data_IF_433963320572
#
_entry.id   IF_433963320572
#
_cell.length_a   1.000
_cell.length_b   1.000
_cell.length_c   1.000
_cell.angle_alpha   90.00
_cell.angle_beta   90.00
_cell.angle_gamma   90.00
#
_symmetry.space_group_name_H-M   'P 1'
#
loop_
_entity.id
_entity.type
_entity.pdbx_description
1 polymer ?
#
# COMPACT_ATOMS: atom_id res chain seq x y z
N UNK A 1 -40.32 -7.98 6.25
CA UNK A 1 -40.32 -6.72 5.65
C UNK A 1 -38.41 -6.21 6.06
N UNK A 2 -38.24 -5.86 4.94
CA UNK A 2 -36.90 -5.54 4.44
C UNK A 2 -35.98 -3.67 4.16
N UNK A 3 -35.12 -2.88 4.97
CA UNK A 3 -34.64 -2.16 4.46
C UNK A 3 -33.14 -2.23 4.04
N UNK A 4 -33.08 -2.03 3.26
CA UNK A 4 -31.46 -1.76 2.65
C UNK A 4 -30.85 0.11 2.36
N UNK A 5 -30.02 0.19 3.57
CA UNK A 5 -29.16 1.23 3.70
C UNK A 5 -28.07 1.87 2.40
N UNK A 6 -28.16 0.41 1.59
CA UNK A 6 -26.87 0.18 0.99
C UNK A 6 -25.35 0.46 1.51
N UNK A 7 -24.91 1.22 0.73
CA UNK A 7 -23.25 1.74 1.59
C UNK A 7 -23.31 2.55 2.37
N UNK A 8 -23.36 2.67 4.08
CA UNK A 8 -23.08 3.33 4.70
C UNK A 8 -21.75 3.35 5.48
N UNK A 9 -21.28 4.21 5.93
CA UNK A 9 -19.89 4.01 6.37
C UNK A 9 -19.87 4.26 7.91
N UNK A 10 -18.58 3.34 8.06
CA UNK A 10 -18.63 3.15 10.03
C UNK A 10 -18.77 3.89 10.83
N UNK A 11 -19.52 3.32 11.83
CA UNK A 11 -20.44 3.96 12.77
C UNK A 11 -21.75 4.94 12.29
N UNK A 12 -22.13 4.41 10.67
CA UNK A 12 -23.32 5.83 10.25
C UNK A 12 -24.79 5.38 11.35
N UNK A 13 -25.43 6.36 11.41
CA UNK A 13 -26.77 6.18 11.80
C UNK A 13 -27.76 6.16 11.16
N UNK A 14 -28.59 5.61 10.82
CA UNK A 14 -29.42 5.68 10.45
C UNK A 14 -31.06 5.28 10.71
N UNK A 15 -32.32 5.49 10.19
CA UNK A 15 -33.81 5.48 10.64
C UNK A 15 -34.11 4.86 9.50
N UNK A 16 -35.37 4.22 9.67
CA UNK A 16 -36.19 3.31 8.88
C UNK A 16 -37.47 3.36 9.78
N UNK A 17 -38.92 3.72 8.94
CA UNK A 17 -40.23 3.49 9.58
C UNK A 17 -40.93 2.43 9.02
N UNK A 18 -40.75 0.95 9.27
CA UNK A 18 -41.62 0.13 8.41
C UNK A 18 -43.10 0.74 8.86
N UNK A 19 -43.92 -0.16 7.87
CA UNK A 19 -45.20 0.13 7.71
C UNK A 19 -45.83 -1.40 7.31
N UNK A 20 -46.24 -2.07 8.71
CA UNK A 20 -47.09 -3.38 9.13
C UNK A 20 -48.46 -3.34 9.04
N UNK A 21 -49.12 -3.77 7.84
CA UNK A 21 -50.49 -4.28 7.78
C UNK A 21 -51.26 -5.02 8.88
N UNK A 22 -52.12 -4.85 8.68
CA UNK A 22 -52.94 -5.93 10.00
C UNK A 22 -54.62 -6.29 8.70
N UNK A 23 -54.22 -7.52 8.39
CA UNK A 23 -54.93 -8.33 7.52
C UNK A 23 -55.40 -9.29 7.93
N UNK A 24 -55.31 -8.78 9.31
CA UNK A 24 -56.07 -10.20 10.06
C UNK A 24 -57.86 -10.36 10.40
N UNK A 25 -58.64 -8.89 10.05
CA UNK A 25 -60.13 -9.01 10.23
C UNK A 25 -60.26 -8.67 11.51
N UNK A 26 -59.05 -7.89 12.44
CA UNK A 26 -59.56 -7.94 13.85
C UNK A 26 -58.31 -6.39 14.75
N UNK A 27 -58.81 -5.98 16.10
CA UNK A 27 -57.47 -5.48 16.18
C UNK A 27 -56.81 -5.95 16.63
N UNK A 28 -55.18 -5.29 16.44
CA UNK A 28 -54.35 -6.01 16.78
C UNK A 28 -53.70 -5.52 18.06
N UNK A 29 -53.25 -6.24 19.22
CA UNK A 29 -52.57 -5.09 20.34
C UNK A 29 -50.83 -5.96 20.12
N UNK A 30 -49.94 -4.78 20.30
CA UNK A 30 -48.25 -4.67 20.57
C UNK A 30 -48.35 -5.91 22.21
N UNK A 31 -47.57 -7.01 21.92
CA UNK A 31 -47.16 -7.99 23.05
C UNK A 31 -45.71 -7.69 23.12
N UNK A 32 -44.87 -7.22 22.49
CA UNK A 32 -43.52 -7.49 22.71
C UNK A 32 -42.51 -6.66 21.09
N UNK A 33 -41.71 -6.13 21.02
CA UNK A 33 -40.36 -5.75 20.75
C UNK A 33 -39.47 -6.13 21.26
N UNK A 34 -38.36 -6.98 19.88
CA UNK A 34 -37.20 -7.46 20.14
C UNK A 34 -36.31 -6.76 19.29
N UNK A 35 -34.63 -6.56 19.42
CA UNK A 35 -33.79 -6.32 19.19
C UNK A 35 -32.69 -7.31 18.79
N UNK A 36 -32.11 -7.60 17.95
CA UNK A 36 -31.62 -8.71 18.05
C UNK A 36 -30.08 -8.16 18.66
N UNK A 37 -29.90 -6.71 18.28
CA UNK A 37 -28.59 -6.49 18.86
C UNK A 37 -28.78 -4.69 19.68
N UNK A 38 -27.67 -4.31 20.61
CA UNK A 38 -28.05 -2.94 20.83
C UNK A 38 -27.28 -2.05 19.83
N UNK A 39 -27.30 -2.49 18.79
CA UNK A 39 -26.80 -1.83 17.41
C UNK A 39 -28.14 -1.19 16.27
N UNK A 40 -29.39 -1.72 17.17
CA UNK A 40 -30.40 -1.77 16.44
C UNK A 40 -31.70 -1.43 17.50
N UNK A 41 -32.08 -0.29 17.66
CA UNK A 41 -33.75 -0.11 18.72
C UNK A 41 -34.54 0.43 17.99
N UNK A 42 -36.27 0.08 18.35
CA UNK A 42 -37.01 0.42 18.28
C UNK A 42 -37.50 1.23 19.15
N UNK A 43 -37.87 2.72 18.23
CA UNK A 43 -38.42 3.87 19.65
C UNK A 43 -39.54 3.75 19.39
N UNK A 44 -40.50 4.17 18.19
CA UNK A 44 -41.80 4.06 17.71
C UNK A 44 -42.42 3.25 16.93
N UNK A 45 -43.21 2.43 18.21
CA UNK A 45 -43.65 1.12 17.90
C UNK A 45 -45.40 1.34 17.79
N UNK A 46 -46.49 1.45 16.96
CA UNK A 46 -48.07 1.16 17.36
C UNK A 46 -48.27 0.46 18.11
N UNK A 47 -49.06 0.78 19.28
CA UNK A 47 -49.11 -0.03 20.51
C UNK A 47 -50.37 -1.11 19.69
N UNK A 48 -51.81 -0.55 18.91
CA UNK A 48 -52.70 -0.81 18.45
C UNK A 48 -53.28 -0.85 16.99
N UNK A 49 -53.52 -1.82 16.29
CA UNK A 49 -53.89 -1.57 14.94
C UNK A 49 -55.43 -2.43 14.39
N UNK A 50 -55.81 -1.53 14.36
CA UNK A 50 -57.57 -1.53 13.83
C UNK A 50 -57.35 -2.79 12.65
N UNK A 51 -58.69 -3.35 12.36
CA UNK A 51 -58.76 -4.44 11.52
C UNK A 51 -58.46 -3.82 9.97
N UNK A 52 -57.43 -3.72 8.95
CA UNK A 52 -57.30 -3.05 7.45
C UNK A 52 -56.10 -2.04 7.87
N UNK A 53 -55.49 -1.20 9.22
CA UNK A 53 -54.88 -0.47 9.69
C UNK A 53 -53.57 -0.75 9.28
N UNK A 54 -52.57 0.14 9.41
CA UNK A 54 -51.44 0.28 9.42
C UNK A 54 -50.54 0.67 10.97
N UNK A 55 -49.77 -1.01 11.08
CA UNK A 55 -49.00 -0.10 12.05
C UNK A 55 -47.46 0.75 11.70
N UNK A 56 -47.32 1.34 12.53
CA UNK A 56 -45.75 1.87 12.35
C UNK A 56 -44.91 1.45 13.22
N UNK A 57 -43.62 1.12 12.78
CA UNK A 57 -42.56 0.44 13.45
C UNK A 57 -40.96 1.52 13.43
N UNK A 58 -40.90 2.77 14.00
CA UNK A 58 -39.62 3.41 13.92
C UNK A 58 -38.51 2.82 14.48
N UNK A 59 -37.27 2.04 13.33
CA UNK A 59 -36.24 1.81 13.85
C UNK A 59 -34.99 2.46 13.38
N UNK A 60 -34.48 2.23 14.77
CA UNK A 60 -32.78 3.30 14.61
C UNK A 60 -31.88 2.51 14.36
N UNK A 61 -30.67 2.27 13.32
CA UNK A 61 -29.50 1.52 13.41
C UNK A 61 -28.39 2.08 13.14
N UNK A 62 -27.20 1.97 13.97
CA UNK A 62 -25.75 2.37 13.76
C UNK A 62 -25.27 0.98 13.57
N UNK A 63 -24.36 1.21 12.20
CA UNK A 63 -23.19 0.23 11.98
C UNK A 63 -21.99 0.43 12.50
N UNK A 64 -21.75 -1.35 12.22
CA UNK A 64 -20.20 -1.48 12.99
C UNK A 64 -19.39 -0.38 12.93
N UNK A 65 -18.34 -0.42 13.58
CA UNK A 65 -17.00 -0.05 13.31
C UNK A 65 -16.17 -0.88 12.39
N UNK A 66 -17.08 -2.01 11.75
CA UNK A 66 -16.18 -2.74 10.98
C UNK A 66 -16.94 -2.89 9.69
N UNK A 67 -15.99 -3.00 8.79
CA UNK A 67 -16.11 -2.87 7.77
C UNK A 67 -17.06 -4.53 7.22
N UNK A 68 -17.96 -4.40 6.38
CA UNK A 68 -18.57 -5.57 5.79
C UNK A 68 -19.80 -5.73 5.43
N UNK A 69 -20.69 -6.47 4.90
CA UNK A 69 -22.14 -6.76 5.06
C UNK A 69 -23.16 -7.14 6.45
N UNK A 70 -23.99 -6.31 6.65
CA UNK A 70 -24.34 -6.20 8.07
C UNK A 70 -25.68 -6.57 7.32
N UNK A 71 -26.47 -7.75 8.16
CA UNK A 71 -28.07 -7.78 8.16
C UNK A 71 -28.42 -7.73 10.12
N UNK A 72 -29.00 -6.86 10.24
CA UNK A 72 -29.69 -6.83 11.74
C UNK A 72 -31.29 -7.08 12.06
N UNK A 73 -31.78 -7.46 12.52
CA UNK A 73 -33.48 -7.91 13.21
C UNK A 73 -34.27 -7.25 14.43
N UNK A 74 -35.05 -6.81 13.90
CA UNK A 74 -36.32 -6.62 14.71
C UNK A 74 -37.25 -7.59 14.88
N UNK A 75 -37.70 -7.98 15.54
CA UNK A 75 -39.33 -8.68 15.46
C UNK A 75 -39.62 -8.03 16.68
N UNK A 76 -41.11 -7.81 15.92
CA UNK A 76 -42.55 -7.27 16.36
C UNK A 76 -43.63 -8.30 16.72
N UNK A 77 -44.17 -8.39 17.43
CA UNK A 77 -45.39 -9.59 18.03
C UNK A 77 -46.63 -8.74 18.32
N UNK A 78 -47.48 -8.70 17.51
CA UNK A 78 -48.96 -8.42 17.96
C UNK A 78 -49.75 -9.84 18.09
N UNK A 79 -50.31 -9.41 19.45
CA UNK A 79 -51.25 -11.20 19.63
C UNK A 79 -50.08 -12.48 19.38
N UNK A 80 -50.62 -13.09 18.27
CA UNK A 80 -50.05 -13.93 18.18
C UNK A 80 -49.05 -14.23 16.58
N UNK A 81 -49.15 -13.16 16.00
CA UNK A 81 -48.07 -12.40 14.62
C UNK A 81 -47.26 -11.94 14.95
N UNK A 82 -46.59 -12.47 14.56
CA UNK A 82 -44.79 -12.31 14.38
C UNK A 82 -44.33 -11.39 13.28
N UNK A 83 -43.60 -10.11 13.05
CA UNK A 83 -43.35 -9.82 11.85
C UNK A 83 -41.61 -9.26 12.24
N UNK A 84 -40.89 -10.02 11.10
CA UNK A 84 -39.22 -9.88 10.84
C UNK A 84 -39.17 -8.37 10.25
N UNK A 85 -38.59 -7.91 10.76
CA UNK A 85 -38.16 -6.27 10.24
C UNK A 85 -36.75 -6.16 9.99
N UNK A 86 -36.20 -6.64 8.79
CA UNK A 86 -34.75 -6.74 8.26
C UNK A 86 -34.23 -5.74 8.13
N UNK A 87 -33.22 -4.89 8.23
CA UNK A 87 -31.89 -3.91 8.01
C UNK A 87 -30.68 -4.62 7.44
N UNK A 88 -30.17 -3.94 6.15
CA UNK A 88 -29.77 -4.57 5.06
C UNK A 88 -28.29 -3.14 5.07
N UNK A 89 -27.05 -3.19 5.22
CA UNK A 89 -26.11 -2.23 4.99
C UNK A 89 -24.78 -2.80 4.36
N UNK A 90 -24.10 -2.35 3.44
CA UNK A 90 -22.79 -2.92 3.67
C UNK A 90 -21.91 -1.34 3.82
N UNK A 91 -21.29 -1.89 5.10
CA UNK A 91 -20.67 -0.75 5.89
C UNK A 91 -19.28 -0.83 4.90
N UNK A 92 -18.87 0.59 4.95
CA UNK A 92 -17.71 0.94 4.06
C UNK A 92 -16.42 1.86 4.84
N UNK A 93 -15.28 1.52 4.50
CA UNK A 93 -14.83 3.05 4.62
C UNK A 93 -14.77 3.85 3.61
N UNK A 94 -14.93 5.00 4.41
CA UNK A 94 -14.84 5.94 3.56
C UNK A 94 -13.37 6.53 2.61
N UNK A 95 -12.36 5.81 3.70
CA UNK A 95 -11.32 6.29 3.06
C UNK A 95 -10.04 4.97 3.24
N UNK A 96 -9.54 4.60 2.00
CA UNK A 96 -8.80 3.36 2.63
C UNK A 96 -7.48 3.75 1.53
N UNK A 97 -6.39 4.12 2.99
CA UNK A 97 -5.04 4.02 2.23
C UNK A 97 -4.17 3.01 3.08
N UNK A 98 -3.03 3.16 2.64
CA UNK A 98 -1.73 1.89 3.56
C UNK A 98 -1.77 2.84 4.78
N UNK A 99 -1.21 1.81 4.96
CA UNK A 99 -0.73 2.65 6.83
C UNK A 99 0.28 3.46 7.39
N UNK A 100 1.59 3.03 5.93
CA UNK A 100 2.70 3.75 6.35
C UNK A 100 2.76 3.44 5.47
N UNK A 101 3.84 4.60 4.17
CA UNK A 101 4.30 4.88 3.32
C UNK A 101 5.47 4.79 3.44
N UNK A 102 6.64 4.23 3.20
CA UNK A 102 7.92 4.29 3.23
C UNK A 102 9.09 4.12 1.69
N UNK A 103 9.84 5.55 1.87
CA UNK A 103 10.42 5.22 0.42
C UNK A 103 11.82 5.59 1.28
N UNK A 104 12.83 5.05 -0.07
CA UNK A 104 14.57 5.09 0.66
C UNK A 104 15.26 6.18 -0.66
N UNK A 105 15.83 6.81 -0.45
CA UNK A 105 16.98 7.99 -1.34
C UNK A 105 18.49 7.75 -0.94
N UNK A 106 18.87 7.65 -2.44
CA UNK A 106 20.23 7.65 -1.68
C UNK A 106 20.90 9.49 -1.95
N UNK A 107 21.69 9.49 -0.95
CA UNK A 107 22.41 10.84 -0.93
C UNK A 107 22.58 11.54 -2.45
N UNK A 108 22.89 12.19 -3.24
CA UNK A 108 23.26 12.59 -4.49
C UNK A 108 22.64 12.54 -5.62
N UNK A 109 21.05 11.45 -5.25
CA UNK A 109 20.50 11.53 -6.26
C UNK A 109 18.95 12.28 -6.35
N UNK A 110 18.66 11.86 -7.27
CA UNK A 110 17.27 12.98 -7.42
C UNK A 110 15.94 12.07 -6.97
N UNK A 111 15.36 13.11 -5.81
CA UNK A 111 14.66 12.19 -4.93
C UNK A 111 13.36 11.68 -6.50
N UNK A 112 13.05 10.44 -6.41
CA UNK A 112 12.17 9.78 -7.08
C UNK A 112 11.14 9.73 -6.66
N UNK A 113 9.95 10.57 -7.91
CA UNK A 113 8.24 10.12 -6.82
C UNK A 113 7.95 9.15 -6.65
N UNK A 114 7.39 9.04 -5.50
CA UNK A 114 6.40 7.33 -4.61
C UNK A 114 5.19 7.57 -5.44
N UNK A 115 4.84 6.40 -5.42
CA UNK A 115 2.60 6.37 -5.63
C UNK A 115 2.26 5.47 -5.03
N UNK A 116 1.34 5.82 -4.85
CA UNK A 116 0.63 4.85 -3.92
C UNK A 116 -1.40 5.14 -4.36
N UNK A 117 -1.95 4.26 -4.45
CA UNK A 117 -3.20 4.39 -4.28
C UNK A 117 -4.14 4.79 -3.19
N UNK A 118 -4.74 5.76 -3.23
CA UNK A 118 -6.05 5.92 -2.26
C UNK A 118 -7.64 5.63 -2.65
N UNK A 119 -8.37 4.83 -2.51
CA UNK A 119 -9.75 4.35 -2.79
C UNK A 119 -11.08 5.08 -1.70
N UNK A 120 -11.73 5.77 -2.31
CA UNK A 120 -12.44 6.36 -1.86
C UNK A 120 -13.96 5.75 -2.03
N UNK A 121 -14.36 5.14 -1.05
CA UNK A 121 -15.73 4.27 -1.02
C UNK A 121 -16.89 4.89 -1.22
N UNK A 122 -18.06 5.16 -1.67
CA UNK A 122 -18.58 6.68 -1.75
C UNK A 122 -20.36 5.79 -0.75
N UNK A 123 -20.51 6.96 -0.97
CA UNK A 123 -21.62 7.76 -1.12
C UNK A 123 -20.88 9.58 -0.94
N UNK A 124 -19.69 9.39 -0.43
CA UNK A 124 -19.32 10.48 -0.79
C UNK A 124 -19.16 11.63 -2.11
N UNK A 125 -19.47 12.54 -2.17
CA UNK A 125 -19.54 13.73 -3.23
C UNK A 125 -18.50 14.41 -2.83
N UNK A 126 -17.12 14.44 -3.75
CA UNK A 126 -16.06 15.75 -3.57
C UNK A 126 -14.93 15.10 -3.90
N UNK A 127 -14.06 16.26 -4.16
CA UNK A 127 -12.48 16.09 -4.64
C UNK A 127 -11.61 16.29 -3.41
N UNK A 128 -10.82 14.97 -3.89
CA UNK A 128 -10.00 15.10 -3.12
C UNK A 128 -8.79 16.02 -2.84
N UNK A 129 -8.50 16.52 -1.93
CA UNK A 129 -7.36 17.75 -1.80
C UNK A 129 -6.16 16.59 -0.83
N UNK A 130 -4.79 17.00 -0.94
CA UNK A 130 -3.86 15.99 -0.31
C UNK A 130 -2.56 17.09 -0.05
N UNK A 131 -1.89 17.35 1.75
CA UNK A 131 -1.54 18.24 1.83
C UNK A 131 -0.50 17.13 2.79
N UNK A 132 1.18 17.91 2.67
CA UNK A 132 2.32 17.48 3.01
C UNK A 132 2.16 18.21 4.43
N UNK A 133 2.66 17.27 5.57
CA UNK A 133 2.57 18.03 6.93
C UNK A 133 4.07 19.01 6.96
N UNK A 134 4.83 18.67 6.35
CA UNK A 134 5.87 19.91 6.50
C UNK A 134 6.43 20.11 4.77
N UNK A 135 7.86 20.73 4.94
CA UNK A 135 8.50 21.28 4.32
C UNK A 135 9.28 20.26 3.21
N UNK A 136 9.19 18.91 3.62
CA UNK A 136 9.89 17.95 3.46
C UNK A 136 9.31 16.97 2.21
N UNK A 137 8.70 16.83 2.07
CA UNK A 137 7.80 15.92 0.66
C UNK A 137 7.14 17.70 -0.11
N UNK A 138 6.83 17.40 -1.36
CA UNK A 138 5.70 17.95 -2.00
C UNK A 138 4.68 16.40 -2.09
N UNK A 139 3.82 16.77 -2.39
CA UNK A 139 2.52 15.67 -2.78
C UNK A 139 1.36 16.14 -3.62
N UNK A 140 1.77 15.43 -4.97
CA UNK A 140 0.53 15.76 -5.94
C UNK A 140 -0.71 14.50 -5.69
N UNK A 141 -1.66 14.64 -6.44
CA UNK A 141 -2.86 13.72 -6.75
C UNK A 141 -2.67 13.69 -8.29
N UNK A 142 -3.20 12.55 -8.82
CA UNK A 142 -3.67 12.08 -9.88
C UNK A 142 -4.99 11.12 -9.92
N UNK A 143 -6.32 11.55 -10.48
CA UNK A 143 -7.14 10.08 -10.63
C UNK A 143 -6.90 9.15 -11.61
N UNK A 144 -6.72 8.08 -11.16
CA UNK A 144 -6.27 6.79 -11.80
C UNK A 144 -6.91 6.48 -13.22
N UNK A 145 -8.32 6.44 -13.42
CA UNK A 145 -9.65 6.53 -14.51
C UNK A 145 -10.68 7.32 -13.89
N UNK A 146 -11.08 8.06 -15.17
CA UNK A 146 -12.69 9.19 -14.92
C UNK A 146 -13.39 8.30 -14.57
N UNK A 147 -14.19 8.24 -13.46
CA UNK A 147 -15.15 7.68 -12.96
C UNK A 147 -14.51 7.31 -11.62
N UNK A 148 -13.61 5.79 -11.67
CA UNK A 148 -13.43 5.24 -10.93
C UNK A 148 -13.03 6.54 -9.25
N UNK A 149 -13.06 6.15 -8.36
CA UNK A 149 -12.74 6.55 -7.36
C UNK A 149 -11.39 6.01 -6.54
N UNK A 150 -10.54 6.04 -7.12
CA UNK A 150 -8.93 5.41 -6.97
C UNK A 150 -8.30 6.88 -7.59
N UNK A 151 -7.11 7.09 -6.59
CA UNK A 151 -6.66 8.46 -6.73
C UNK A 151 -5.25 7.99 -6.06
N UNK A 152 -4.46 8.31 -7.31
CA UNK A 152 -2.45 8.22 -7.41
C UNK A 152 -2.45 9.25 -6.69
N UNK A 153 -1.71 9.14 -5.17
CA UNK A 153 -0.99 10.64 -4.65
C UNK A 153 0.40 10.12 -4.62
N UNK A 154 0.97 10.86 -5.18
CA UNK A 154 2.57 11.17 -5.78
C UNK A 154 3.45 11.58 -4.47
N UNK A 155 4.26 11.23 -3.78
CA UNK A 155 5.11 12.13 -3.30
C UNK A 155 6.57 12.25 -3.76
N UNK A 156 6.91 13.31 -3.50
CA UNK A 156 8.47 14.06 -4.19
C UNK A 156 8.79 14.51 -2.81
N UNK A 157 9.50 13.86 -2.67
CA UNK A 157 10.86 14.38 -1.43
C UNK A 157 11.44 15.74 -1.73
N UNK A 158 11.70 16.80 -1.34
CA UNK A 158 11.92 18.44 -1.50
C UNK A 158 13.26 18.48 -0.21
N UNK A 159 14.01 17.81 0.53
CA UNK A 159 15.16 17.75 1.09
C UNK A 159 16.39 17.90 0.69
N UNK A 160 17.32 18.75 0.57
CA UNK A 160 18.88 18.30 0.62
C UNK A 160 19.68 17.93 1.36
N UNK A 161 18.79 17.21 2.58
CA UNK A 161 19.91 16.60 3.63
C UNK A 161 20.73 15.78 3.48
N UNK A 162 21.88 15.77 3.71
CA UNK A 162 22.90 15.24 3.66
C UNK A 162 23.33 14.52 4.57
N UNK A 163 22.75 14.24 5.13
CA UNK A 163 23.25 12.97 6.64
C UNK A 163 22.16 12.10 6.38
N UNK A 164 22.23 10.19 6.38
CA UNK A 164 21.96 9.29 6.43
C UNK A 164 21.24 9.40 7.45
N UNK A 165 19.43 9.42 7.55
CA UNK A 165 18.44 9.97 8.64
C UNK A 165 17.27 9.03 8.36
N UNK A 166 16.15 8.80 9.10
CA UNK A 166 15.03 8.59 8.80
C UNK A 166 14.41 9.38 9.42
N UNK A 167 13.51 10.00 8.22
CA UNK A 167 12.71 10.94 8.85
C UNK A 167 10.92 11.07 8.48
N UNK A 168 10.69 11.22 9.66
CA UNK A 168 8.85 11.17 9.82
C UNK A 168 8.48 12.31 9.29
N UNK A 169 7.55 12.00 8.84
CA UNK A 169 6.39 13.29 7.66
C UNK A 169 4.96 12.53 7.87
N UNK A 170 4.20 12.89 7.81
CA UNK A 170 2.63 12.59 7.15
C UNK A 170 1.98 13.22 5.69
N UNK A 171 1.58 12.34 5.28
CA UNK A 171 0.43 12.91 4.30
C UNK A 171 -1.53 13.02 4.68
N UNK A 172 -2.07 14.29 4.54
CA UNK A 172 -2.82 14.25 5.01
C UNK A 172 -3.98 14.43 3.95
N UNK A 173 -5.00 13.65 3.72
CA UNK A 173 -5.46 13.56 2.71
C UNK A 173 -7.33 13.89 3.32
N UNK A 174 -7.49 14.58 2.30
CA UNK A 174 -9.28 14.97 3.20
C UNK A 174 -10.12 15.25 1.69
N UNK A 175 -11.53 14.97 2.40
CA UNK A 175 -12.41 14.93 1.29
C UNK A 175 -13.46 16.34 1.13
N UNK A 176 -13.42 16.97 0.33
CA UNK A 176 -13.72 17.78 0.27
C UNK A 176 -15.40 17.96 0.83
N UNK A 177 -15.90 19.20 1.35
CA UNK A 177 -16.99 19.02 2.12
C UNK A 177 -17.42 17.80 3.01
N UNK A 178 -16.39 17.18 3.72
CA UNK A 178 -16.66 16.37 4.42
C UNK A 178 -15.83 16.22 6.04
N UNK A 179 -16.30 15.46 6.83
CA UNK A 179 -15.73 15.22 8.03
C UNK A 179 -14.34 14.46 7.64
N UNK A 180 -14.29 13.61 6.83
CA UNK A 180 -13.46 12.35 6.40
C UNK A 180 -12.17 13.03 6.09
N UNK A 181 -11.20 12.16 6.91
CA UNK A 181 -9.70 12.85 6.80
C UNK A 181 -8.84 11.40 7.16
N UNK A 182 -8.02 11.37 6.53
CA UNK A 182 -6.49 10.59 6.92
C UNK A 182 -5.77 11.06 6.89
N UNK A 183 -4.62 10.34 8.13
CA UNK A 183 -3.42 10.79 8.21
C UNK A 183 -2.53 9.83 7.63
N UNK A 184 -1.64 9.76 6.43
CA UNK A 184 -1.05 8.76 6.49
C UNK A 184 0.54 8.65 6.98
N UNK A 185 0.94 8.03 7.54
CA UNK A 185 2.83 8.65 8.35
C UNK A 185 3.58 8.06 6.96
N UNK A 186 4.68 8.91 6.79
CA UNK A 186 5.31 9.20 5.85
C UNK A 186 7.23 8.49 6.41
N UNK A 187 7.55 7.83 6.42
CA UNK A 187 8.63 7.47 6.74
C UNK A 187 10.03 7.38 5.28
N UNK A 188 10.53 8.15 5.47
CA UNK A 188 11.77 8.70 4.20
C UNK A 188 13.39 8.44 4.59
N UNK A 189 13.77 7.44 4.10
CA UNK A 189 15.06 6.17 4.54
C UNK A 189 16.11 7.57 3.71
N UNK A 190 16.85 8.27 4.02
CA UNK A 190 18.79 8.68 3.70
C UNK A 190 19.17 7.85 4.11
N UNK A 191 19.67 7.32 2.44
CA UNK A 191 20.66 6.17 3.21
C UNK A 191 22.17 6.67 1.96
N UNK A 192 23.27 6.49 2.34
CA UNK A 192 24.19 6.45 1.58
C UNK A 192 24.79 5.76 0.80
N UNK A 193 24.74 6.33 -0.41
CA UNK A 193 24.92 5.62 -1.95
C UNK A 193 26.27 4.62 -1.58
N UNK A 194 25.86 3.41 -2.27
CA UNK A 194 26.94 2.32 -2.16
C UNK A 194 28.66 2.82 -3.18
N UNK A 195 29.49 2.74 -2.57
CA UNK A 195 30.81 2.54 -3.25
C UNK A 195 31.33 1.85 -3.05
N UNK A 196 31.83 1.26 -4.16
CA UNK A 196 33.09 0.44 -4.06
C UNK A 196 34.56 0.52 -4.01
N UNK A 197 35.49 0.12 -2.88
CA UNK A 197 36.64 -0.13 -2.57
C UNK A 197 37.41 -1.25 -3.38
N UNK A 198 38.52 -1.43 -4.12
CA UNK A 198 38.92 -0.39 -5.47
C UNK A 198 37.24 -0.08 -6.18
N UNK A 199 37.51 1.15 -7.12
CA UNK A 199 36.46 1.39 -7.76
C UNK A 199 36.61 1.17 -9.20
N UNK A 200 37.33 0.08 -9.61
CA UNK A 200 38.00 -0.56 -10.58
C UNK A 200 38.43 -2.14 -10.43
N UNK A 201 38.02 -3.01 -11.15
CA UNK A 201 38.55 -4.40 -10.48
C UNK A 201 39.57 -4.98 -11.84
N UNK A 202 40.31 -5.32 -11.72
CA UNK A 202 41.32 -5.92 -12.88
C UNK A 202 40.93 -7.06 -12.34
N UNK A 203 40.69 -8.47 -13.61
CA UNK A 203 40.89 -9.56 -13.54
C UNK A 203 41.76 -10.45 -14.62
N UNK A 204 42.78 -11.20 -14.28
CA UNK A 204 43.88 -11.44 -15.01
C UNK A 204 43.78 -12.71 -15.06
N UNK A 205 43.70 -13.69 -16.62
CA UNK A 205 42.25 -14.88 -16.61
C UNK A 205 43.98 -15.33 -17.42
N UNK A 206 44.47 -16.83 -17.07
CA UNK A 206 45.26 -18.30 -17.87
C UNK A 206 44.44 -17.86 -19.33
N UNK A 207 46.06 -18.34 -20.35
CA UNK A 207 44.98 -19.05 -21.73
C UNK A 207 44.15 -19.74 -21.29
N UNK A 208 43.01 -19.85 -22.08
CA UNK A 208 41.50 -20.82 -21.90
C UNK A 208 40.92 -21.22 -20.14
N UNK A 209 41.33 -20.13 -19.76
CA UNK A 209 40.26 -20.02 -18.44
C UNK A 209 38.88 -19.34 -18.68
N UNK A 210 38.10 -19.92 -18.02
CA UNK A 210 36.89 -19.41 -18.54
C UNK A 210 36.35 -18.62 -16.73
N UNK A 211 36.65 -18.87 -15.82
CA UNK A 211 36.07 -18.85 -14.63
C UNK A 211 37.19 -17.55 -13.74
N UNK A 212 36.09 -16.45 -13.26
CA UNK A 212 36.65 -15.97 -12.60
C UNK A 212 36.68 -15.26 -11.82
N UNK A 213 36.92 -14.41 -10.64
CA UNK A 213 36.36 -13.87 -9.22
C UNK A 213 37.12 -12.64 -8.82
N UNK A 214 36.72 -11.39 -8.33
CA UNK A 214 36.89 -10.67 -8.06
C UNK A 214 36.50 -10.16 -6.29
N UNK A 215 37.16 -9.28 -5.99
CA UNK A 215 37.09 -9.40 -4.77
C UNK A 215 36.80 -7.26 -4.00
N UNK A 216 35.53 -6.78 -3.79
CA UNK A 216 35.55 -5.51 -3.30
C UNK A 216 35.42 -5.27 -2.09
N UNK A 217 35.59 -4.02 -1.39
CA UNK A 217 34.42 -3.58 -0.36
C UNK A 217 33.80 -2.60 -0.87
N UNK A 218 32.41 -3.00 -0.14
CA UNK A 218 31.15 -1.70 -0.77
C UNK A 218 31.40 -0.67 0.64
N UNK A 219 31.58 0.15 0.83
CA UNK A 219 30.86 1.18 1.63
C UNK A 219 29.71 2.10 1.46
N UNK A 220 29.10 2.87 2.40
CA UNK A 220 27.98 3.21 2.20
C UNK A 220 26.47 2.56 3.20
N UNK A 221 25.85 2.01 2.60
CA UNK A 221 24.73 1.15 3.01
C UNK A 221 24.28 -0.09 2.55
N UNK A 222 25.12 -0.89 2.59
CA UNK A 222 25.60 -1.95 1.67
C UNK A 222 24.10 -2.88 2.36
N UNK A 223 23.83 -2.88 3.23
CA UNK A 223 23.30 -4.16 3.93
C UNK A 223 21.32 -4.13 2.99
N UNK A 224 21.52 -3.03 2.29
CA UNK A 224 20.17 -3.01 1.50
C UNK A 224 20.36 -3.12 -0.26
N UNK A 225 21.66 -3.88 -0.34
CA UNK A 225 22.19 -4.41 -1.94
C UNK A 225 22.00 -5.47 -2.37
N UNK A 226 21.39 -5.78 -3.19
CA UNK A 226 21.79 -7.13 -4.36
C UNK A 226 22.08 -6.55 -5.31
N UNK A 227 22.89 -8.12 -5.56
CA UNK A 227 23.53 -8.08 -6.99
C UNK A 227 23.51 -9.49 -7.43
N UNK A 228 22.84 -8.87 -9.24
CA UNK A 228 22.66 -10.25 -9.67
C UNK A 228 23.38 -10.61 -10.87
N UNK A 229 23.98 -9.64 -11.78
CA UNK A 229 24.48 -10.03 -13.30
C UNK A 229 25.68 -9.11 -13.18
N UNK A 230 26.79 -9.79 -13.82
CA UNK A 230 27.72 -9.19 -14.42
C UNK A 230 27.72 -8.77 -16.02
N UNK A 231 27.06 -7.37 -16.76
CA UNK A 231 27.49 -6.92 -18.15
C UNK A 231 28.95 -7.21 -18.54
N UNK A 232 28.97 -7.78 -19.30
CA UNK A 232 30.32 -7.83 -20.30
C UNK A 232 30.31 -7.24 -21.60
N UNK A 233 31.30 -6.29 -22.00
CA UNK A 233 31.04 -5.41 -23.24
C UNK A 233 30.63 -5.95 -24.69
N UNK A 234 31.28 -7.34 -24.27
CA UNK A 234 31.31 -8.24 -26.20
C UNK A 234 30.14 -8.85 -26.19
N UNK A 235 28.80 -9.15 -25.32
CA UNK A 235 27.27 -9.70 -25.78
C UNK A 235 27.25 -10.07 -24.36
N UNK A 236 25.59 -9.83 -23.67
CA UNK A 236 24.96 -10.42 -22.61
C UNK A 236 25.51 -10.40 -21.26
N UNK A 237 24.11 -10.60 -20.38
CA UNK A 237 24.44 -10.76 -19.49
C UNK A 237 24.70 -11.89 -18.57
N UNK A 238 26.18 -12.17 -17.37
CA UNK A 238 26.69 -12.79 -17.16
C UNK A 238 26.78 -13.66 -15.75
N UNK A 239 26.06 -14.87 -15.27
CA UNK A 239 25.57 -14.65 -14.20
C UNK A 239 26.62 -14.85 -13.36
N UNK A 240 26.36 -14.28 -12.09
CA UNK A 240 27.18 -13.35 -11.20
C UNK A 240 26.84 -14.45 -9.69
N UNK A 241 27.76 -15.29 -9.14
CA UNK A 241 27.52 -15.30 -7.62
C UNK A 241 27.86 -14.59 -6.85
N UNK A 242 27.19 -14.33 -6.38
CA UNK A 242 27.49 -12.82 -4.75
C UNK A 242 27.70 -13.67 -3.67
N UNK A 243 29.12 -13.10 -3.34
CA UNK A 243 29.26 -13.95 -1.70
C UNK A 243 29.49 -12.47 -1.37
N UNK A 244 28.46 -11.94 -0.03
CA UNK A 244 28.38 -10.83 0.93
C UNK A 244 29.41 -11.42 2.35
N UNK A 245 30.12 -10.56 2.81
CA UNK A 245 30.75 -10.62 4.21
C UNK A 245 30.45 -9.70 5.13
N UNK A 246 30.41 -9.44 6.45
CA UNK A 246 30.21 -8.05 6.84
C UNK A 246 31.25 -8.01 7.39
N UNK A 247 32.08 -6.82 7.23
CA UNK A 247 33.22 -6.34 7.69
C UNK A 247 32.98 -5.76 9.20
N UNK A 248 32.32 -4.07 8.80
CA UNK A 248 31.77 -3.49 9.54
C UNK A 248 30.75 -3.16 9.61
N UNK A 249 30.38 -2.17 10.34
CA UNK A 249 28.75 -1.52 9.75
C UNK A 249 28.94 -0.48 9.02
N UNK A 250 27.75 -0.77 7.79
CA UNK A 250 28.26 0.39 6.85
C UNK A 250 29.36 -0.32 5.76
N UNK A 251 30.18 -1.61 6.16
CA UNK A 251 30.91 -2.02 4.87
C UNK A 251 30.76 -3.73 5.00
N UNK A 252 30.75 -4.02 3.62
CA UNK A 252 30.64 -5.20 3.60
C UNK A 252 31.12 -5.51 2.13
N UNK A 253 32.05 -6.84 2.50
CA UNK A 253 33.22 -7.40 1.31
C UNK A 253 32.04 -8.31 0.46
N UNK A 254 32.28 -7.76 -0.57
CA UNK A 254 31.84 -8.87 -1.79
C UNK A 254 32.36 -9.24 -2.52
N UNK A 255 32.20 -10.57 -3.01
CA UNK A 255 33.19 -11.52 -3.59
C UNK A 255 32.38 -11.75 -4.67
N UNK A 256 32.54 -11.77 -5.89
CA UNK A 256 31.75 -11.94 -7.64
C UNK A 256 32.71 -13.03 -7.94
N UNK A 257 32.20 -14.60 -8.28
CA UNK A 257 32.41 -15.56 -8.89
C UNK A 257 31.49 -15.48 -10.37
N UNK A 258 31.97 -15.45 -11.71
CA UNK A 258 31.54 -15.38 -12.63
C UNK A 258 32.16 -16.64 -14.07
N UNK A 259 31.84 -16.95 -14.60
CA UNK A 259 31.67 -17.93 -16.20
C UNK A 259 31.93 -17.33 -17.10
N UNK A 260 32.67 -16.89 -18.16
CA UNK A 260 32.66 -16.28 -19.42
C UNK A 260 32.19 -17.34 -20.18
N UNK A 261 31.50 -16.89 -21.43
CA UNK A 261 31.23 -17.83 -22.61
C UNK A 261 32.33 -18.62 -22.88
N UNK A 262 32.71 -19.71 -23.75
CA UNK A 262 33.97 -20.34 -24.62
C UNK A 262 33.71 -20.03 -26.08
N UNK A 263 32.99 -19.34 -26.57
CA UNK A 263 32.79 -18.97 -27.81
C UNK A 263 33.36 -17.40 -28.19
N UNK A 264 34.33 -17.04 -28.71
CA UNK A 264 35.68 -16.23 -29.62
C UNK A 264 35.36 -15.09 -28.92
N UNK A 265 36.08 -14.21 -29.10
CA UNK A 265 36.40 -12.53 -29.06
C UNK A 265 37.13 -12.57 -27.59
N UNK A 266 38.05 -11.55 -27.94
CA UNK A 266 39.59 -11.03 -26.33
C UNK A 266 38.40 -10.14 -25.77
N UNK A 267 37.62 -10.59 -24.45
CA UNK A 267 36.56 -10.10 -23.73
C UNK A 267 37.51 -9.17 -22.80
N UNK A 268 37.22 -8.00 -23.39
CA UNK A 268 38.51 -6.64 -22.66
C UNK A 268 37.87 -5.95 -21.91
N UNK A 269 36.82 -5.56 -21.55
CA UNK A 269 36.20 -5.21 -20.13
C UNK A 269 34.80 -5.75 -19.91
N UNK A 270 33.88 -5.47 -18.63
CA UNK A 270 32.85 -5.76 -18.12
C UNK A 270 32.65 -4.65 -17.31
N UNK A 271 31.67 -4.95 -16.22
CA UNK A 271 31.38 -4.18 -15.16
C UNK A 271 29.95 -4.74 -14.32
N UNK A 272 30.54 -4.90 -13.36
CA UNK A 272 29.51 -5.44 -11.82
C UNK A 272 28.26 -4.18 -11.66
N UNK A 273 27.01 -4.32 -11.72
CA UNK A 273 25.57 -3.36 -11.61
C UNK A 273 25.46 -3.71 -10.07
N UNK A 274 25.36 -2.93 -8.93
CA UNK A 274 25.06 -3.09 -7.62
C UNK A 274 23.50 -2.67 -7.61
N UNK A 275 22.76 -2.91 -7.08
CA UNK A 275 21.48 -1.95 -6.97
C UNK A 275 21.43 -2.30 -5.31
N UNK A 276 21.23 -1.07 -4.44
CA UNK A 276 20.90 -0.82 -3.27
C UNK A 276 19.28 -0.46 -2.54
N UNK A 277 18.59 -0.71 -1.76
CA UNK A 277 17.54 -0.33 -1.57
C UNK A 277 16.54 -1.20 -1.71
N UNK A 278 15.30 -1.53 -0.97
CA UNK A 278 14.29 -2.52 -0.94
C UNK A 278 13.70 -2.53 -2.93
N UNK A 279 13.89 -1.42 -3.21
CA UNK A 279 13.32 -0.87 -4.94
C UNK A 279 14.65 -0.77 -5.45
N UNK A 280 15.78 -1.20 -5.45
CA UNK A 280 17.12 -1.05 -6.31
C UNK A 280 17.44 -0.03 -6.71
N UNK A 281 17.39 1.21 -6.25
CA UNK A 281 17.28 2.57 -6.59
C UNK A 281 18.48 2.96 -6.91
N UNK A 282 19.42 2.67 -5.75
CA UNK A 282 20.90 3.35 -5.79
C UNK A 282 22.17 2.08 -6.49
N UNK A 283 22.88 2.93 -7.80
CA UNK A 283 23.56 1.96 -8.59
C UNK A 283 24.80 2.53 -8.61
N UNK A 284 25.76 1.42 -8.13
CA UNK A 284 27.19 1.21 -8.08
C UNK A 284 27.67 0.22 -9.01
N UNK A 285 28.17 1.00 -10.30
CA UNK A 285 29.18 0.45 -11.54
C UNK A 285 30.06 0.30 -11.06
N UNK A 286 30.78 -0.96 -11.19
CA UNK A 286 32.18 -1.36 -10.70
C UNK A 286 32.91 -1.98 -12.05
N UNK A 287 33.28 -1.41 -12.72
CA UNK A 287 34.36 -1.48 -13.90
C UNK A 287 35.28 -2.86 -13.65
N UNK A 288 34.75 -3.62 -14.09
CA UNK A 288 35.35 -5.09 -14.45
C UNK A 288 36.74 -4.73 -15.68
N UNK A 289 37.81 -4.82 -15.51
CA UNK A 289 38.91 -5.02 -16.82
C UNK A 289 39.11 -6.66 -16.83
N UNK A 290 38.95 -7.07 -17.55
CA UNK A 290 39.63 -8.80 -18.19
C UNK A 290 40.53 -8.47 -18.60
N UNK A 291 41.96 -9.32 -18.12
CA UNK A 291 43.87 -9.18 -19.32
C UNK A 291 43.19 -10.81 -19.39
N UNK A 292 43.35 -10.97 -20.87
CA UNK A 292 43.31 -12.49 -21.45
C UNK A 292 45.00 -12.39 -21.55
N UNK A 293 45.83 -13.69 -21.74
CA UNK A 293 46.21 -13.78 -22.56
C UNK A 293 46.20 -14.07 -24.09
N UNK A 294 46.57 -12.85 -24.88
CA UNK A 294 46.29 -13.38 -26.41
C UNK A 294 47.00 -14.63 -26.74
N UNK A 295 46.09 -15.68 -26.93
CA UNK A 295 46.24 -16.18 -28.10
C UNK A 295 46.67 -15.45 -29.21
N UNK A 296 48.16 -15.20 -29.33
CA UNK A 296 48.68 -15.04 -30.53
C UNK A 296 48.31 -16.18 -31.80
N UNK A 297 47.97 -16.11 -32.56
CA UNK A 297 47.46 -17.52 -33.64
C UNK A 297 48.90 -16.46 -34.96
#
# INVERSE_FOLDING_TARGET
MEYDFGNVDVGFEGKHVFSIPNETGRSLSLVKVRSGCSCTVARDVTETVESGGMAECEVQYTASKMPGKEVRAVTVVYDSAIYYLLLRANVVRPLVAPAVVTTTVAKGEEFRPHTFSVIQYSHLSGLLAVQSDDATCSVSLAQDEEGKRVWDVTVTPTLSTIAPKVLDSAVRIEVANSEVKAEIPLKIMVVLPVQSFPNKVTQVMSSGQTEGRFETLLVGSPETCSVDTLRVDVEGDVPLVPHFSAVSPGRVKLIGEFKLPTSQGAITDGSVVIRSGEYGESLCRIPIRILGARTDD
#
